data_IF_164319362322
#
_entry.id   IF_164319362322
#
_cell.length_a   1.000
_cell.length_b   1.000
_cell.length_c   1.000
_cell.angle_alpha   90.00
_cell.angle_beta   90.00
_cell.angle_gamma   90.00
#
_symmetry.space_group_name_H-M   'P 1'
#
loop_
_entity.id
_entity.type
_entity.pdbx_description
1 polymer ?
#
# COMPACT_ATOMS: atom_id res chain seq x y z
N UNK A 1 -27.87 -13.77 -6.91
CA UNK A 1 -27.44 -13.85 -5.85
C UNK A 1 -26.03 -13.24 -5.36
N UNK A 2 -25.88 -12.15 -4.92
CA UNK A 2 -24.56 -11.45 -5.10
C UNK A 2 -23.32 -11.92 -4.53
N UNK A 3 -22.45 -11.51 -4.92
CA UNK A 3 -21.42 -12.23 -4.65
C UNK A 3 -20.59 -11.23 -3.77
N UNK A 4 -19.94 -11.04 -2.71
CA UNK A 4 -19.55 -9.74 -1.57
C UNK A 4 -18.58 -9.36 -2.59
N UNK A 5 -18.54 -8.00 -2.25
CA UNK A 5 -17.70 -6.97 -2.84
C UNK A 5 -15.87 -7.30 -2.29
N UNK A 6 -15.07 -7.27 -3.66
CA UNK A 6 -13.76 -7.48 -3.23
C UNK A 6 -13.18 -6.44 -2.09
N UNK A 7 -11.99 -6.69 -1.22
CA UNK A 7 -11.42 -5.72 -0.56
C UNK A 7 -10.92 -4.94 -2.09
N UNK A 8 -10.95 -3.52 -1.44
CA UNK A 8 -10.21 -2.98 -2.56
C UNK A 8 -8.56 -2.37 -1.95
N UNK A 9 -7.63 -2.90 -2.88
CA UNK A 9 -6.27 -2.41 -2.78
C UNK A 9 -5.30 -1.85 -3.69
N UNK A 10 -4.69 -0.57 -3.24
CA UNK A 10 -3.90 0.27 -3.92
C UNK A 10 -2.31 -0.04 -3.79
N UNK A 11 -1.63 -0.23 -5.38
CA UNK A 11 0.01 -0.44 -4.88
C UNK A 11 0.50 0.70 -5.64
N UNK A 12 1.36 1.11 -5.58
CA UNK A 12 2.17 2.39 -5.77
C UNK A 12 3.41 1.96 -5.67
N UNK A 13 4.05 1.66 -7.55
CA UNK A 13 5.37 1.52 -7.57
C UNK A 13 5.62 2.12 -8.63
N UNK A 14 6.90 2.83 -9.19
CA UNK A 14 7.56 3.46 -10.27
C UNK A 14 8.13 2.03 -10.60
N UNK A 15 8.72 0.95 -10.27
CA UNK A 15 9.17 -0.18 -10.61
C UNK A 15 8.03 -1.02 -11.60
N UNK A 16 7.31 -1.11 -13.07
CA UNK A 16 6.44 -1.48 -13.09
C UNK A 16 6.82 -3.01 -13.47
N UNK A 17 7.54 -3.78 -13.33
CA UNK A 17 7.36 -5.55 -13.40
C UNK A 17 7.40 -5.81 -11.63
N UNK A 18 7.41 -4.91 -10.42
CA UNK A 18 7.31 -4.93 -9.64
C UNK A 18 5.99 -4.98 -9.31
N UNK A 19 5.28 -4.02 -9.74
CA UNK A 19 3.77 -3.50 -9.61
C UNK A 19 2.82 -4.36 -10.37
N UNK A 20 3.23 -4.76 -11.22
CA UNK A 20 2.32 -5.85 -11.65
C UNK A 20 3.07 -7.37 -11.43
N UNK A 21 3.97 -7.62 -11.06
CA UNK A 21 3.50 -8.73 -9.60
C UNK A 21 3.14 -8.97 -8.80
N UNK A 22 2.96 -7.57 -8.02
CA UNK A 22 2.54 -7.30 -6.89
C UNK A 22 0.86 -7.46 -7.11
N UNK A 23 0.38 -6.59 -7.98
CA UNK A 23 -0.83 -6.80 -8.58
C UNK A 23 -1.75 -7.80 -8.98
N UNK A 24 -1.05 -8.73 -9.86
CA UNK A 24 -1.29 -10.03 -9.96
C UNK A 24 -1.06 -11.19 -9.03
N UNK A 25 -0.27 -10.92 -8.14
CA UNK A 25 -0.48 -12.16 -6.27
C UNK A 25 -1.54 -11.64 -5.64
N UNK A 26 -2.09 -10.53 -5.33
CA UNK A 26 -2.89 -9.72 -4.65
C UNK A 26 -4.64 -10.61 -5.58
N UNK A 27 -4.37 -10.01 -6.67
CA UNK A 27 -5.46 -10.33 -7.21
C UNK A 27 -5.99 -12.14 -7.50
N UNK A 28 -4.61 -12.69 -7.26
CA UNK A 28 -4.80 -14.28 -7.25
C UNK A 28 -5.23 -14.29 -5.51
N UNK A 29 -5.23 -13.92 -4.86
CA UNK A 29 -5.37 -13.83 -3.30
C UNK A 29 -7.07 -13.39 -3.36
N UNK A 30 -7.11 -12.92 -4.31
CA UNK A 30 -9.34 -12.52 -4.14
C UNK A 30 -9.04 -11.38 -3.95
N UNK A 31 -8.35 -9.91 -4.12
CA UNK A 31 -8.62 -9.12 -3.70
C UNK A 31 -8.96 -7.88 -4.63
N UNK A 32 -9.34 -6.91 -5.02
CA UNK A 32 -9.31 -5.73 -5.55
C UNK A 32 -8.24 -4.62 -5.85
N UNK A 33 -7.37 -5.52 -6.73
CA UNK A 33 -5.97 -4.58 -6.68
C UNK A 33 -5.54 -4.06 -7.82
N UNK A 34 -5.71 -2.52 -7.65
CA UNK A 34 -4.93 -1.36 -8.55
C UNK A 34 -3.58 -1.01 -8.77
N UNK A 35 -3.12 -0.94 -9.44
CA UNK A 35 -1.67 -0.39 -9.63
C UNK A 35 -1.75 0.70 -10.27
N UNK A 36 -0.92 1.55 -9.72
CA UNK A 36 -0.42 2.92 -10.31
C UNK A 36 1.02 3.27 -9.93
N UNK A 37 1.44 4.22 -10.88
CA UNK A 37 2.91 4.51 -11.04
C UNK A 37 3.68 5.52 -10.31
N UNK A 38 2.98 6.06 -9.74
CA UNK A 38 3.82 7.49 -8.81
C UNK A 38 2.94 7.52 -7.63
N UNK A 39 3.04 8.78 -6.55
CA UNK A 39 2.72 9.15 -5.57
C UNK A 39 1.28 9.67 -5.64
N UNK A 40 1.52 10.48 -7.25
CA UNK A 40 0.19 11.89 -7.37
C UNK A 40 -1.02 10.70 -7.82
N UNK A 41 -0.59 9.87 -8.63
CA UNK A 41 -1.63 8.59 -8.99
C UNK A 41 -1.99 8.07 -7.85
N UNK A 42 -1.33 8.00 -6.87
CA UNK A 42 -1.93 7.21 -5.46
C UNK A 42 -2.86 7.89 -5.01
N UNK A 43 -2.51 9.21 -4.54
CA UNK A 43 -3.34 9.97 -3.92
C UNK A 43 -5.17 10.11 -4.59
N UNK A 44 -4.72 10.12 -5.80
CA UNK A 44 -5.81 10.98 -6.93
C UNK A 44 -6.78 9.22 -6.83
N UNK A 45 -6.30 7.99 -6.50
CA UNK A 45 -7.16 7.19 -6.19
C UNK A 45 -7.24 6.55 -5.54
N UNK A 46 -6.89 6.63 -4.72
CA UNK A 46 -7.46 6.82 -2.70
C UNK A 46 -8.38 7.95 -2.48
N UNK A 47 -8.22 9.01 -3.04
CA UNK A 47 -9.25 10.16 -3.17
C UNK A 47 -10.75 9.74 -3.71
N UNK A 48 -10.43 9.19 -4.43
CA UNK A 48 -11.60 9.10 -5.79
C UNK A 48 -12.50 7.90 -5.40
N UNK A 49 -11.78 6.85 -4.69
CA UNK A 49 -12.55 5.58 -3.88
C UNK A 49 -11.56 5.00 -3.02
N UNK A 50 -11.97 5.34 -1.63
CA UNK A 50 -11.00 5.14 -0.77
C UNK A 50 -10.81 3.54 -0.41
N UNK A 51 -9.48 2.96 -0.69
CA UNK A 51 -8.97 1.29 -0.44
C UNK A 51 -8.94 0.96 1.45
N UNK A 52 -9.23 -0.15 1.33
CA UNK A 52 -8.93 -0.82 2.79
C UNK A 52 -7.74 -0.83 2.72
N UNK A 53 -6.93 -0.66 1.85
CA UNK A 53 -5.25 -1.16 2.48
C UNK A 53 -4.40 -0.38 0.96
N UNK A 54 -3.58 0.42 1.38
CA UNK A 54 -2.49 1.08 0.68
C UNK A 54 -1.34 0.42 0.66
N UNK A 55 -0.65 0.15 -0.63
CA UNK A 55 1.37 -0.62 -0.35
C UNK A 55 1.31 0.51 -1.28
N UNK A 56 2.65 1.12 -0.60
CA UNK A 56 3.03 2.40 -1.16
C UNK A 56 4.86 2.27 -1.53
N UNK A 57 5.61 2.06 -2.30
CA UNK A 57 7.28 2.41 -2.41
C UNK A 57 7.23 3.40 -2.19
N UNK A 58 8.30 3.73 -1.29
CA UNK A 58 8.95 5.05 -0.29
C UNK A 58 9.67 5.56 -1.36
N UNK A 59 10.27 5.00 -2.55
CA UNK A 59 11.47 6.05 -3.48
C UNK A 59 10.30 5.64 -4.42
N UNK A 60 9.83 7.03 -4.93
CA UNK A 60 9.09 7.32 -6.25
C UNK A 60 9.38 8.68 -6.79
N UNK A 61 9.44 9.19 -7.90
CA UNK A 61 9.46 10.32 -8.41
C UNK A 61 8.49 11.16 -7.94
N UNK A 62 8.53 12.64 -7.78
CA UNK A 62 7.66 13.15 -7.50
C UNK A 62 7.35 12.61 -5.93
N UNK A 63 5.86 12.36 -5.39
CA UNK A 63 5.60 12.45 -4.19
C UNK A 63 6.06 11.12 -3.91
N UNK A 64 6.96 10.63 -2.75
CA UNK A 64 7.17 9.71 -2.11
C UNK A 64 6.44 9.19 -1.60
N UNK A 65 6.45 7.83 -0.92
CA UNK A 65 5.62 6.98 -0.15
C UNK A 65 5.01 7.54 0.78
N UNK A 66 6.32 8.06 1.65
CA UNK A 66 6.14 8.88 3.20
C UNK A 66 5.60 10.43 2.65
N UNK A 67 5.14 10.39 1.42
CA UNK A 67 4.96 12.53 1.18
C UNK A 67 2.71 11.59 0.79
N UNK A 68 3.01 11.01 0.22
CA UNK A 68 1.45 9.89 -0.16
C UNK A 68 1.10 9.62 1.78
N UNK A 69 1.45 8.96 2.31
CA UNK A 69 1.16 7.87 4.09
C UNK A 69 0.71 9.48 4.72
N UNK A 70 1.71 10.41 4.62
CA UNK A 70 1.41 12.13 5.34
C UNK A 70 0.37 12.52 4.91
N UNK A 71 -0.02 12.70 3.71
CA UNK A 71 -1.28 13.38 3.11
C UNK A 71 -2.67 12.11 3.73
N UNK A 72 -2.96 11.04 3.56
CA UNK A 72 -3.32 10.12 4.02
C UNK A 72 -4.17 10.57 5.37
N UNK A 73 -2.66 9.99 6.36
CA UNK A 73 -3.23 10.50 7.87
C UNK A 73 -3.63 11.70 7.95
N UNK A 74 -3.95 12.40 7.30
CA UNK A 74 -3.84 13.99 7.60
C UNK A 74 -5.60 14.27 7.07
N UNK A 75 -6.08 13.18 6.34
CA UNK A 75 -7.16 13.57 5.53
C UNK A 75 -8.53 12.53 6.74
N UNK A 76 -9.54 13.36 7.36
CA UNK A 76 -10.19 12.67 8.17
C UNK A 76 -10.93 11.20 7.35
N UNK A 77 -11.14 11.47 5.93
CA UNK A 77 -11.94 10.20 5.08
C UNK A 77 -10.83 9.29 4.71
N UNK A 78 -9.60 9.55 5.25
CA UNK A 78 -8.68 8.43 5.02
C UNK A 78 -7.45 8.34 5.59
N UNK A 79 -7.69 8.87 7.03
CA UNK A 79 -6.43 8.75 8.01
C UNK A 79 -6.68 7.25 8.97
N UNK A 80 -7.92 6.20 8.41
CA UNK A 80 -7.20 4.80 9.68
C UNK A 80 -7.01 4.04 8.17
N UNK A 81 -6.96 4.40 7.31
CA UNK A 81 -6.27 3.36 6.09
C UNK A 81 -4.90 2.91 6.31
N UNK A 82 -4.95 1.10 6.20
CA UNK A 82 -4.10 0.72 6.49
C UNK A 82 -2.73 1.15 5.32
N UNK A 83 -1.69 1.12 5.54
CA UNK A 83 -0.57 1.49 4.49
C UNK A 83 0.74 0.14 5.03
N UNK A 84 1.17 -0.10 3.73
CA UNK A 84 2.46 -0.96 4.02
C UNK A 84 3.84 -0.41 3.30
N UNK A 85 4.28 0.34 4.07
CA UNK A 85 5.33 0.94 2.81
C UNK A 85 6.57 -0.46 2.46
N UNK A 86 7.15 -0.15 0.90
CA UNK A 86 7.98 -0.78 0.54
C UNK A 86 9.39 -0.35 0.29
N UNK A 87 10.40 -0.39 1.20
CA UNK A 87 11.71 0.18 1.35
C UNK A 87 12.61 -0.63 1.15
N UNK A 88 13.48 0.17 0.60
CA UNK A 88 14.93 -0.96 0.68
C UNK A 88 15.73 -0.86 1.87
N UNK A 89 16.29 -2.01 1.78
CA UNK A 89 17.30 -2.69 2.87
C UNK A 89 18.00 -1.15 3.85
N UNK A 90 18.77 -0.41 2.90
CA UNK A 90 19.62 0.71 3.22
C UNK A 90 18.24 1.58 3.95
N UNK A 91 17.21 1.75 4.09
CA UNK A 91 17.24 3.05 4.35
C UNK A 91 15.74 3.13 5.61
N UNK A 92 17.10 3.13 6.87
CA UNK A 92 16.27 2.51 8.05
C UNK A 92 15.50 3.84 8.53
N UNK A 93 16.03 4.98 8.21
CA UNK A 93 15.18 6.39 8.60
C UNK A 93 14.01 6.56 7.71
N UNK A 94 13.63 5.68 6.93
CA UNK A 94 12.70 6.13 6.04
C UNK A 94 11.64 4.89 7.06
N UNK A 95 12.08 4.15 7.52
CA UNK A 95 11.10 2.74 7.87
C UNK A 95 10.58 3.67 9.13
N UNK A 96 11.79 4.48 10.12
CA UNK A 96 11.40 4.88 11.51
C UNK A 96 10.36 6.53 11.00
N UNK A 97 10.46 6.97 9.94
CA UNK A 97 9.73 8.11 9.46
C UNK A 97 8.19 7.53 9.13
N UNK A 98 8.11 6.55 8.40
CA UNK A 98 6.99 5.97 8.21
C UNK A 98 6.29 5.50 9.38
N UNK A 99 7.26 4.62 10.38
CA UNK A 99 6.09 4.89 11.62
C UNK A 99 5.87 5.49 12.29
N UNK A 100 7.02 6.57 12.76
CA UNK A 100 6.41 8.03 13.24
C UNK A 100 5.23 8.57 12.64
N UNK A 101 5.02 8.46 11.87
CA UNK A 101 3.93 9.02 10.51
C UNK A 101 2.59 8.53 10.92
N UNK A 102 2.62 6.92 10.70
CA UNK A 102 1.36 6.00 11.06
C UNK A 102 1.43 4.80 9.88
N UNK A 103 2.57 4.55 9.68
CA UNK A 103 2.35 3.17 8.65
C UNK A 103 2.11 1.89 9.52
N UNK A 104 1.14 1.40 8.63
CA UNK A 104 0.67 -0.44 9.91
C UNK A 104 2.06 -1.49 9.32
N UNK A 105 2.22 -0.93 8.36
CA UNK A 105 3.58 -2.02 8.52
C UNK A 105 4.68 -1.79 7.17
N UNK A 106 5.67 -2.56 7.18
CA UNK A 106 6.88 -2.30 6.02
C UNK A 106 7.52 -3.37 5.53
N UNK A 107 7.47 -3.46 4.43
CA UNK A 107 8.41 -4.60 3.83
C UNK A 107 9.72 -4.06 3.32
N UNK A 108 10.69 -5.32 3.37
CA UNK A 108 11.88 -4.39 2.70
C UNK A 108 12.24 -5.11 1.69
N UNK A 109 12.84 -4.36 0.02
CA UNK A 109 12.82 -5.38 -1.08
C UNK A 109 14.27 -5.56 -1.16
N UNK A 110 15.05 -6.52 -1.61
CA UNK A 110 13.98 -7.85 -2.26
C UNK A 110 12.77 -8.21 -0.75
N UNK A 111 11.53 -8.48 -1.92
CA UNK A 111 10.74 -9.41 -0.87
C UNK A 111 10.23 -10.43 -1.61
N UNK A 112 9.66 -11.53 -0.77
CA UNK A 112 8.99 -12.31 -1.40
C UNK A 112 7.19 -12.22 -1.71
N UNK A 113 6.52 -12.15 -3.24
CA UNK A 113 4.94 -12.12 -2.85
C UNK A 113 4.47 -12.53 -2.39
N UNK A 114 4.99 -13.85 -1.85
CA UNK A 114 4.03 -14.44 -0.88
C UNK A 114 4.58 -14.09 0.82
N UNK A 115 5.42 -13.40 0.88
CA UNK A 115 5.68 -12.86 2.22
C UNK A 115 4.42 -11.21 2.40
N UNK A 116 4.38 -10.38 1.25
CA UNK A 116 3.46 -9.30 1.16
C UNK A 116 1.81 -9.51 1.00
N UNK A 117 1.42 -11.09 0.65
CA UNK A 117 0.23 -11.39 0.43
C UNK A 117 -0.46 -12.09 2.12
N UNK A 118 1.03 -12.12 2.56
CA UNK A 118 0.35 -12.88 4.43
C UNK A 118 0.59 -11.74 4.75
N UNK A 119 1.36 -10.23 4.57
CA UNK A 119 1.22 -8.77 5.46
C UNK A 119 -0.17 -8.74 5.70
N UNK A 120 -0.63 -8.69 4.05
CA UNK A 120 -1.71 -7.76 3.38
C UNK A 120 -3.20 -8.72 4.68
N UNK A 121 -3.28 -9.65 4.75
CA UNK A 121 -4.14 -11.00 4.79
C UNK A 121 -3.76 -10.36 6.59
N UNK A 122 -2.44 -10.49 7.27
CA UNK A 122 -2.52 -9.92 8.58
C UNK A 122 -3.60 -9.44 8.92
N UNK A 123 -3.09 -7.73 8.15
CA UNK A 123 -3.49 -6.52 8.30
C UNK A 123 -4.74 -6.84 8.54
N UNK A 124 -5.26 -6.55 7.25
CA UNK A 124 -6.82 -6.78 7.31
C UNK A 124 -7.83 -7.36 8.15
N UNK A 125 -7.27 -8.80 8.25
CA UNK A 125 -8.08 -9.86 9.58
C UNK A 125 -8.22 -8.69 10.66
N UNK A 126 -6.73 -8.29 11.41
CA UNK A 126 -7.31 -7.40 12.40
C UNK A 126 -7.53 -5.83 12.06
N UNK A 127 -7.69 -5.09 11.10
CA UNK A 127 -9.01 -4.70 10.79
C UNK A 127 -10.56 -4.55 11.33
N UNK A 128 -10.44 -5.90 10.83
CA UNK A 128 -12.01 -6.59 11.00
C UNK A 128 -12.84 -6.79 12.38
N UNK A 129 -11.92 -6.78 12.82
CA UNK A 129 -12.39 -7.24 14.72
C UNK A 129 -13.21 -5.52 15.17
#
# INVERSE_FOLDING_TARGET
MNEPAKIRIIIADDDRDILDLVVFKLTQAGYDAVGVPDGLSAIAAIEANPPRLAILDVMMPGLSGLDVLRKVRANEATKDLDIILLTARSRDADVDAGFAIGASDYVIKPFSPRELVHRVNGLLARSDR
#
